data_IF_747518978973
#
_entry.id   IF_747518978973
#
_cell.length_a   1.000
_cell.length_b   1.000
_cell.length_c   1.000
_cell.angle_alpha   90.00
_cell.angle_beta   90.00
_cell.angle_gamma   90.00
#
_symmetry.space_group_name_H-M   'P 1'
#
loop_
_entity.id
_entity.type
_entity.pdbx_description
1 polymer ?
#
# COMPACT_ATOMS: atom_id res chain seq x y z
N UNK A 1 -20.26 -13.38 -5.56
CA UNK A 1 -20.82 -14.20 -4.23
C UNK A 1 -21.53 -13.49 -2.88
N UNK A 2 -22.78 -13.41 -2.84
CA UNK A 2 -23.20 -12.70 -1.83
C UNK A 2 -22.29 -12.93 -0.47
N UNK A 3 -22.74 -14.30 -0.19
CA UNK A 3 -22.17 -14.59 1.42
C UNK A 3 -20.73 -14.44 1.40
N UNK A 4 -19.85 -14.07 0.68
CA UNK A 4 -18.65 -13.33 0.58
C UNK A 4 -18.86 -12.02 0.76
N UNK A 5 -19.66 -11.25 -0.11
CA UNK A 5 -19.79 -9.90 0.50
C UNK A 5 -20.32 -9.82 2.01
N UNK A 6 -21.10 -10.26 2.23
CA UNK A 6 -21.93 -10.44 4.10
C UNK A 6 -20.36 -10.58 4.92
N UNK A 7 -19.89 -11.27 4.60
CA UNK A 7 -18.28 -11.87 5.40
C UNK A 7 -17.59 -10.39 5.00
N UNK A 8 -17.25 -9.97 4.26
CA UNK A 8 -16.53 -8.81 3.80
C UNK A 8 -16.83 -7.66 5.24
N UNK A 9 -18.15 -6.91 5.15
CA UNK A 9 -18.72 -5.82 5.71
C UNK A 9 -18.67 -6.30 6.75
N UNK A 10 -18.95 -7.56 7.52
CA UNK A 10 -18.74 -8.01 9.24
C UNK A 10 -17.73 -7.75 9.38
N UNK A 11 -16.60 -8.55 9.11
CA UNK A 11 -15.24 -8.32 9.01
C UNK A 11 -14.57 -6.61 8.99
N UNK A 12 -14.78 -6.05 8.26
CA UNK A 12 -14.53 -4.72 7.67
C UNK A 12 -15.47 -3.58 8.80
N UNK A 13 -16.70 -3.93 9.36
CA UNK A 13 -17.64 -3.10 10.01
C UNK A 13 -17.25 -2.58 11.15
N UNK A 14 -17.19 -1.02 11.56
CA UNK A 14 -16.89 -0.94 12.99
C UNK A 14 -17.10 -1.43 14.11
N UNK A 15 -17.69 -2.31 14.61
CA UNK A 15 -17.58 -3.02 15.27
C UNK A 15 -16.59 -3.93 15.16
N UNK A 16 -16.10 -4.33 14.06
CA UNK A 16 -15.22 -5.65 13.85
C UNK A 16 -13.65 -4.95 13.98
N UNK A 17 -13.69 -3.64 13.48
CA UNK A 17 -12.65 -2.64 13.39
C UNK A 17 -12.59 -2.42 15.05
N UNK A 18 -13.09 -1.80 15.91
CA UNK A 18 -12.94 -1.55 17.54
C UNK A 18 -12.36 -3.36 18.33
N UNK A 19 -13.32 -4.19 17.85
CA UNK A 19 -12.71 -5.71 18.68
C UNK A 19 -11.32 -6.21 18.27
N UNK A 20 -11.13 -5.76 16.93
CA UNK A 20 -9.47 -5.68 17.22
C UNK A 20 -8.67 -5.19 17.23
N UNK A 21 -9.02 -3.54 17.59
CA UNK A 21 -7.64 -2.66 18.34
C UNK A 21 -8.01 -3.59 19.83
N UNK A 22 -8.67 -3.68 20.39
CA UNK A 22 -8.91 -3.92 21.86
C UNK A 22 -8.68 -5.54 22.12
N UNK A 23 -8.77 -6.53 20.82
CA UNK A 23 -8.18 -7.66 21.11
C UNK A 23 -6.30 -7.95 20.83
N UNK A 24 -5.90 -7.03 19.94
CA UNK A 24 -5.08 -7.31 19.08
C UNK A 24 -3.94 -7.02 20.50
N UNK A 25 -3.01 -7.76 20.53
CA UNK A 25 -1.85 -7.35 21.40
C UNK A 25 -0.97 -6.40 21.14
N UNK A 26 0.16 -5.66 22.29
CA UNK A 26 0.45 -4.60 22.24
C UNK A 26 1.81 -4.54 20.74
N UNK A 27 1.64 -3.42 20.35
CA UNK A 27 2.06 -3.43 18.79
C UNK A 27 1.64 -4.17 17.88
N UNK A 28 0.72 -4.57 17.91
CA UNK A 28 -0.23 -5.72 16.80
C UNK A 28 -1.20 -4.72 16.68
N UNK A 29 -1.75 -3.87 17.31
CA UNK A 29 -2.80 -3.29 16.88
C UNK A 29 -2.96 -2.51 15.49
N UNK A 30 -3.82 -2.59 14.74
CA UNK A 30 -4.17 -1.93 13.24
C UNK A 30 -3.97 -0.30 13.68
N UNK A 31 -3.85 0.05 12.68
CA UNK A 31 -3.72 1.48 12.10
C UNK A 31 -5.31 1.74 10.74
N UNK A 32 -6.32 2.39 11.22
CA UNK A 32 -7.32 2.91 10.27
C UNK A 32 -7.12 4.03 9.78
N UNK A 33 -7.30 4.00 8.17
CA UNK A 33 -6.89 5.49 8.02
C UNK A 33 -8.14 6.19 7.64
N UNK A 34 -8.98 6.30 8.76
CA UNK A 34 -10.15 6.97 8.60
C UNK A 34 -10.00 8.07 10.35
N UNK A 35 -10.77 9.02 9.99
CA UNK A 35 -10.53 9.51 11.65
C UNK A 35 -11.61 9.46 12.83
N UNK A 36 -12.49 8.40 11.88
CA UNK A 36 -13.83 8.05 13.04
C UNK A 36 -13.51 6.42 13.20
N UNK A 37 -12.45 5.86 12.94
CA UNK A 37 -12.04 4.58 13.35
C UNK A 37 -11.53 5.00 14.65
N UNK A 38 -11.52 3.68 15.62
CA UNK A 38 -10.68 3.65 16.27
C UNK A 38 -9.55 4.09 16.62
N UNK A 39 -8.83 4.77 17.17
CA UNK A 39 -7.08 5.63 17.59
C UNK A 39 -6.46 4.62 17.94
N UNK A 40 -4.80 5.17 17.94
CA UNK A 40 -4.06 4.70 18.93
C UNK A 40 -3.74 5.49 19.71
N UNK A 41 -3.36 4.95 21.47
CA UNK A 41 -3.59 5.46 22.23
C UNK A 41 -1.98 5.55 22.80
N UNK A 42 -1.22 5.30 22.38
CA UNK A 42 0.31 5.34 22.35
C UNK A 42 0.84 6.54 21.61
N UNK A 43 2.05 7.38 22.34
CA UNK A 43 2.41 8.52 21.85
C UNK A 43 2.98 8.31 20.10
N UNK A 44 3.64 7.50 19.93
CA UNK A 44 3.97 6.81 18.38
C UNK A 44 2.62 6.66 17.29
N UNK A 45 1.81 5.90 17.90
CA UNK A 45 0.82 5.66 17.35
C UNK A 45 -0.43 6.73 16.91
N UNK A 46 -0.23 7.82 17.92
CA UNK A 46 -0.95 9.09 17.90
C UNK A 46 -0.47 10.19 16.95
N UNK A 47 0.82 10.05 16.85
CA UNK A 47 1.91 10.66 15.80
C UNK A 47 1.03 9.92 14.13
N UNK A 48 1.51 9.27 13.87
CA UNK A 48 1.33 8.52 13.17
C UNK A 48 0.19 8.23 12.46
N UNK A 49 -1.11 8.75 13.13
CA UNK A 49 -2.54 8.84 12.63
C UNK A 49 -2.89 10.04 12.77
N UNK A 50 -2.04 11.34 13.34
CA UNK A 50 -2.32 12.39 13.00
C UNK A 50 -1.68 12.72 11.59
N UNK A 51 -0.50 12.02 11.47
CA UNK A 51 0.02 12.55 10.38
C UNK A 51 -0.91 12.32 8.73
N UNK A 52 -1.42 10.40 9.05
CA UNK A 52 -2.51 10.13 8.42
C UNK A 52 -3.93 11.01 8.10
N UNK A 53 -4.19 11.17 8.66
CA UNK A 53 -5.72 11.49 9.44
C UNK A 53 -6.25 12.93 9.08
N UNK A 54 -5.35 14.11 9.78
CA UNK A 54 -5.03 15.39 10.40
C UNK A 54 -4.41 16.09 9.22
N UNK A 55 -3.27 15.78 8.82
CA UNK A 55 -2.15 16.54 8.43
C UNK A 55 -2.17 16.45 7.10
N UNK A 56 -2.39 15.51 6.23
CA UNK A 56 -2.47 15.04 5.40
C UNK A 56 -3.22 15.52 4.35
N UNK A 57 -3.40 16.24 3.08
CA UNK A 57 -4.19 16.73 2.28
C UNK A 57 -4.75 15.79 1.71
N UNK A 58 -3.83 14.87 0.98
CA UNK A 58 -3.62 13.79 -0.04
C UNK A 58 -2.69 12.65 0.36
N UNK A 59 -3.66 11.42 0.44
CA UNK A 59 -2.98 9.72 0.43
C UNK A 59 -2.79 9.51 -1.09
N UNK A 60 -1.67 9.48 -1.44
CA UNK A 60 -1.30 8.50 -2.65
C UNK A 60 -0.53 6.99 -2.23
N UNK A 61 -1.40 6.44 -3.31
CA UNK A 61 -0.48 4.39 -2.95
C UNK A 61 1.01 5.22 -3.86
N UNK A 62 1.98 4.10 -3.17
CA UNK A 62 3.40 4.49 -4.04
C UNK A 62 3.16 4.00 -5.33
N UNK A 63 4.66 4.23 -5.92
CA UNK A 63 4.62 4.17 -7.85
C UNK A 63 5.14 2.69 -7.83
N UNK A 64 5.25 1.62 -6.55
CA UNK A 64 5.19 0.07 -6.83
C UNK A 64 3.71 -0.19 -6.56
N UNK A 65 2.48 0.34 -6.10
CA UNK A 65 1.50 -0.30 -5.49
C UNK A 65 0.85 -0.03 -7.15
N UNK A 66 1.27 0.88 -8.47
CA UNK A 66 0.28 0.69 -9.16
C UNK A 66 0.67 0.18 -10.64
N UNK A 67 2.09 -0.55 -10.27
CA UNK A 67 2.99 -1.21 -11.19
C UNK A 67 2.28 -2.51 -11.22
N UNK A 68 2.39 -3.46 -13.26
CA UNK A 68 2.02 -4.73 -12.90
C UNK A 68 2.72 -5.52 -12.09
N UNK A 69 2.01 -6.80 -11.30
CA UNK A 69 2.56 -7.47 -10.26
C UNK A 69 4.54 -7.90 -10.92
N UNK A 70 4.20 -8.40 -11.99
CA UNK A 70 6.15 -8.69 -12.80
C UNK A 70 6.94 -7.46 -12.34
N UNK A 71 6.38 -6.35 -12.95
CA UNK A 71 7.31 -5.54 -12.67
C UNK A 71 7.56 -4.77 -11.23
N UNK A 72 6.54 -4.93 -10.29
CA UNK A 72 7.12 -4.60 -8.77
C UNK A 72 7.96 -5.41 -8.36
N UNK A 73 7.54 -6.78 -8.71
CA UNK A 73 8.52 -7.54 -8.01
C UNK A 73 9.71 -7.54 -8.70
N UNK A 74 10.13 -7.20 -9.92
CA UNK A 74 11.38 -7.23 -10.42
C UNK A 74 11.91 -6.01 -9.45
N UNK A 75 10.99 -4.38 -9.55
CA UNK A 75 11.51 -3.68 -9.08
C UNK A 75 11.88 -3.10 -7.44
N UNK A 76 11.36 -4.03 -6.80
CA UNK A 76 11.91 -4.63 -5.30
C UNK A 76 13.07 -5.18 -5.23
N UNK A 77 13.02 -6.24 -5.89
CA UNK A 77 14.21 -7.06 -6.08
C UNK A 77 15.53 -5.41 -6.69
N UNK A 78 15.28 -5.15 -7.12
CA UNK A 78 16.18 -3.91 -7.80
C UNK A 78 16.87 -3.38 -6.44
N UNK A 79 15.57 -2.59 -5.88
CA UNK A 79 16.03 -1.79 -4.82
C UNK A 79 16.83 -2.01 -3.64
N UNK A 80 16.65 -3.50 -3.40
CA UNK A 80 17.31 -4.47 -2.25
C UNK A 80 19.18 -4.55 -2.98
N UNK A 81 18.79 -4.40 -3.90
CA UNK A 81 20.52 -5.29 -5.10
C UNK A 81 21.16 -3.82 -4.82
N UNK A 82 20.71 -2.38 -4.98
CA UNK A 82 21.15 -1.61 -4.99
C UNK A 82 21.56 -0.80 -3.50
N UNK A 83 20.49 -1.54 -2.79
CA UNK A 83 21.15 -1.15 -1.03
C UNK A 83 22.20 -1.87 -0.59
N UNK A 84 22.88 -2.88 -1.35
CA UNK A 84 23.50 -3.75 -1.57
C UNK A 84 25.20 -3.24 -2.00
N UNK A 85 24.94 -2.55 -3.11
CA UNK A 85 26.11 -1.64 -3.78
C UNK A 85 25.11 -0.82 -4.53
N UNK A 86 25.30 0.18 -3.96
CA UNK A 86 24.65 1.61 -4.15
C UNK A 86 25.43 2.98 -5.25
N UNK A 87 26.38 1.72 -6.52
CA UNK A 87 27.82 2.34 -7.23
C UNK A 87 26.29 3.06 -8.80
N UNK A 88 26.47 4.17 -9.30
CA UNK A 88 25.89 4.66 -10.56
C UNK A 88 25.68 3.34 -11.74
N UNK A 89 27.11 2.86 -11.76
CA UNK A 89 27.00 1.89 -12.68
C UNK A 89 25.58 0.54 -12.47
N UNK A 90 25.78 0.11 -11.08
CA UNK A 90 25.30 -0.62 -10.59
C UNK A 90 23.46 -0.41 -10.54
N UNK A 91 23.04 1.24 -10.24
CA UNK A 91 21.74 2.08 -10.71
C UNK A 91 21.22 1.59 -12.23
N UNK A 92 22.02 2.09 -12.77
CA UNK A 92 21.92 2.37 -14.33
C UNK A 92 21.85 0.52 -14.72
N UNK A 93 22.36 -0.17 -14.49
CA UNK A 93 22.42 -1.96 -14.91
C UNK A 93 21.12 -2.10 -14.28
N UNK A 94 20.74 -1.60 -12.78
CA UNK A 94 18.87 -2.31 -12.24
C UNK A 94 18.29 -1.61 -13.16
N UNK A 95 18.29 -0.48 -13.72
CA UNK A 95 17.42 0.51 -14.39
C UNK A 95 17.22 0.10 -16.15
N UNK A 96 18.07 -0.35 -16.58
CA UNK A 96 18.06 -0.94 -17.79
C UNK A 96 17.47 -2.53 -17.51
N UNK A 97 17.48 -3.39 -16.70
CA UNK A 97 17.02 -4.15 -16.84
C UNK A 97 15.08 -4.74 -16.24
N UNK A 98 15.19 -3.07 -15.44
CA UNK A 98 13.77 -3.37 -14.84
C UNK A 98 12.67 -2.57 -16.44
N UNK A 99 13.49 -1.71 -17.28
CA UNK A 99 12.72 -1.54 -18.53
C UNK A 99 12.78 -2.29 -19.46
N UNK A 100 13.78 -3.85 -19.39
CA UNK A 100 13.25 -4.42 -19.81
C UNK A 100 12.15 -5.68 -19.51
N UNK A 101 12.06 -5.94 -17.96
CA UNK A 101 10.91 -6.51 -17.92
C UNK A 101 9.54 -5.65 -17.81
N UNK A 102 9.62 -4.47 -17.85
CA UNK A 102 8.01 -3.69 -18.10
C UNK A 102 7.88 -3.82 -19.53
N UNK A 103 8.83 -3.55 -20.35
CA UNK A 103 8.61 -4.13 -21.80
C UNK A 103 8.07 -5.69 -22.27
N UNK A 104 8.70 -6.18 -21.75
CA UNK A 104 8.00 -7.74 -21.83
C UNK A 104 6.54 -8.34 -20.91
N UNK A 105 6.44 -7.23 -19.78
CA UNK A 105 5.43 -7.29 -19.27
C UNK A 105 3.66 -6.63 -19.94
N UNK A 106 4.02 -5.67 -20.65
CA UNK A 106 3.18 -4.28 -21.45
C UNK A 106 2.85 -5.44 -23.02
N UNK A 107 3.60 -6.90 -23.45
CA UNK A 107 3.30 -7.52 -24.34
C UNK A 107 2.43 -8.31 -23.92
N UNK A 108 2.84 -9.03 -22.61
CA UNK A 108 1.61 -9.88 -22.04
C UNK A 108 0.32 -9.43 -21.65
N UNK A 109 0.14 -7.95 -21.08
CA UNK A 109 -1.02 -7.93 -20.62
C UNK A 109 -2.19 -7.94 -21.85
N UNK A 110 -2.82 -8.61 -21.46
CA UNK A 110 -4.45 -7.91 -22.49
C UNK A 110 -5.21 -6.98 -21.79
N UNK A 111 -5.81 -6.25 -22.49
CA UNK A 111 -6.49 -4.94 -22.18
C UNK A 111 -7.10 -5.14 -20.46
N UNK A 112 -6.28 -5.03 -19.36
CA UNK A 112 -6.49 -4.80 -17.90
C UNK A 112 -7.12 -3.49 -17.34
N UNK A 113 -8.65 -2.72 -17.73
CA UNK A 113 -8.47 -1.71 -17.30
C UNK A 113 -8.00 -1.76 -15.65
N UNK A 114 -7.15 -1.15 -15.38
CA UNK A 114 -6.71 -0.18 -14.35
C UNK A 114 -7.28 0.72 -14.21
N UNK A 115 -8.72 0.39 -13.13
CA UNK A 115 -9.68 2.10 -12.82
C UNK A 115 -8.27 3.73 -12.92
N UNK A 116 -8.63 4.38 -13.80
CA UNK A 116 -7.77 5.30 -13.67
C UNK A 116 -7.91 6.28 -12.80
N UNK A 117 -8.91 6.01 -11.60
CA UNK A 117 -9.24 6.59 -10.54
C UNK A 117 -9.18 5.63 -9.57
N UNK A 118 -8.16 5.90 -8.12
CA UNK A 118 -8.00 7.52 -7.58
C UNK A 118 -5.91 6.51 -7.05
N UNK A 119 -4.93 7.33 -8.00
CA UNK A 119 -3.84 6.77 -7.55
C UNK A 119 -3.62 7.35 -6.14
N UNK A 120 -4.26 8.93 -6.25
CA UNK A 120 -4.32 9.87 -4.76
C UNK A 120 -5.49 9.99 -4.67
N UNK A 121 -6.29 9.89 -2.88
CA UNK A 121 -7.11 10.28 -2.59
C UNK A 121 -7.21 11.08 -1.38
N UNK A 122 -8.14 11.88 -0.93
CA UNK A 122 -7.98 12.51 0.83
C UNK A 122 -8.50 11.25 1.56
N UNK A 123 -7.71 11.86 2.97
CA UNK A 123 -7.84 10.83 4.21
C UNK A 123 -9.56 10.60 3.92
N UNK A 124 -9.73 9.36 4.56
CA UNK A 124 -11.22 8.92 5.06
C UNK A 124 -11.89 8.27 3.58
N UNK A 125 -11.42 8.55 2.20
CA UNK A 125 -12.14 8.16 0.88
C UNK A 125 -13.09 9.29 0.60
#
# INVERSE_FOLDING_TARGET
DPAARALVDRLSGERARALWRERASDGLQPFFPDASDPQPTDATGRRIADILTAKARTLCFDASDVMPPGVRDAFHRAVLQYFGDPTEKRLDELLGRLDTVRTEAAKDAAPGHLPESEVCAPPGG
#
